data_IF_590797014604
#
_entry.id   IF_590797014604
#
_cell.length_a   1.000
_cell.length_b   1.000
_cell.length_c   1.000
_cell.angle_alpha   90.00
_cell.angle_beta   90.00
_cell.angle_gamma   90.00
#
_symmetry.space_group_name_H-M   'P 1'
#
loop_
_entity.id
_entity.type
_entity.pdbx_description
1 polymer ?
#
# COMPACT_ATOMS: atom_id res chain seq x y z
N UNK A 1 -32.43 46.12 3.48
CA UNK A 1 -31.80 45.28 3.53
C UNK A 1 -30.75 43.81 4.37
N UNK A 2 -32.06 42.81 5.14
CA UNK A 2 -31.67 41.75 5.49
C UNK A 2 -31.53 40.66 4.97
N UNK A 3 -32.48 40.28 3.73
CA UNK A 3 -32.65 39.21 3.26
C UNK A 3 -32.05 38.97 2.87
N UNK A 4 -30.91 39.40 2.60
CA UNK A 4 -29.87 38.57 1.21
C UNK A 4 -28.99 38.06 2.35
N UNK A 5 -28.65 38.54 4.07
CA UNK A 5 -27.57 38.21 5.17
C UNK A 5 -27.81 36.50 5.30
N UNK A 6 -29.60 36.36 5.01
CA UNK A 6 -29.58 35.18 5.40
C UNK A 6 -29.31 33.77 4.48
N UNK A 7 -29.37 33.67 3.06
CA UNK A 7 -29.47 33.41 1.80
C UNK A 7 -27.47 32.80 1.90
N UNK A 8 -26.65 33.90 1.86
CA UNK A 8 -25.36 33.73 2.37
C UNK A 8 -25.03 33.13 3.43
N UNK A 9 -25.43 32.82 4.89
CA UNK A 9 -25.07 32.62 5.68
C UNK A 9 -25.82 30.38 5.13
N UNK A 10 -26.85 30.63 4.78
CA UNK A 10 -27.17 28.54 4.40
C UNK A 10 -26.10 28.84 3.51
N UNK A 11 -25.70 29.13 2.25
CA UNK A 11 -25.15 28.22 1.44
C UNK A 11 -23.43 28.12 1.75
N UNK A 12 -23.27 29.07 2.97
CA UNK A 12 -21.78 28.57 3.37
C UNK A 12 -21.30 27.26 4.38
N UNK A 13 -22.74 27.35 4.76
CA UNK A 13 -22.98 26.29 5.71
C UNK A 13 -22.92 24.55 5.21
N UNK A 14 -22.90 24.49 4.21
CA UNK A 14 -22.98 23.17 3.05
C UNK A 14 -21.82 22.84 3.11
N UNK A 15 -20.75 23.44 3.22
CA UNK A 15 -19.13 23.06 2.84
C UNK A 15 -18.50 22.29 3.86
N UNK A 16 -18.70 22.41 4.55
CA UNK A 16 -18.12 21.64 5.94
C UNK A 16 -18.16 20.33 6.25
N UNK A 17 -19.08 19.29 4.89
CA UNK A 17 -19.09 18.18 5.11
C UNK A 17 -17.38 18.38 4.38
N UNK A 18 -16.43 18.19 5.43
CA UNK A 18 -15.08 17.42 5.42
C UNK A 18 -15.19 16.33 5.56
N UNK A 19 -15.22 15.48 4.51
CA UNK A 19 -15.79 14.25 4.29
C UNK A 19 -14.34 13.42 5.26
N UNK A 20 -14.58 13.08 6.40
CA UNK A 20 -14.16 11.73 7.26
C UNK A 20 -13.87 10.32 6.34
N UNK A 21 -12.97 10.64 5.31
CA UNK A 21 -13.05 9.48 4.09
C UNK A 21 -12.34 8.02 5.29
N UNK A 22 -13.51 7.42 5.64
CA UNK A 22 -13.01 6.36 6.62
C UNK A 22 -12.11 5.56 5.66
N UNK A 23 -11.01 4.98 6.39
CA UNK A 23 -9.65 4.97 6.06
C UNK A 23 -10.28 3.07 4.91
N UNK A 24 -9.99 2.59 4.20
CA UNK A 24 -10.57 1.60 3.61
C UNK A 24 -10.39 0.54 4.24
N UNK A 25 -11.21 0.12 4.47
CA UNK A 25 -11.10 -2.17 4.96
C UNK A 25 -10.20 -2.77 3.83
N UNK A 26 -9.34 -3.38 4.58
CA UNK A 26 -9.10 -4.48 3.12
C UNK A 26 -9.64 -5.93 3.86
N UNK A 27 -10.26 -6.64 3.03
CA UNK A 27 -10.53 -7.96 3.15
C UNK A 27 -9.78 -8.72 2.94
N UNK A 28 -9.41 -9.77 4.09
CA UNK A 28 -9.23 -11.08 4.31
C UNK A 28 -8.56 -11.94 3.04
N UNK A 29 -9.32 -11.93 1.83
CA UNK A 29 -9.70 -12.07 0.75
C UNK A 29 -8.85 -11.34 -0.15
N UNK A 30 -8.71 -10.22 -0.09
CA UNK A 30 -7.11 -9.29 -0.64
C UNK A 30 -6.01 -9.50 -0.25
N UNK A 31 -5.94 -9.67 1.42
CA UNK A 31 -4.78 -9.64 2.15
C UNK A 31 -3.88 -11.64 1.29
N UNK A 32 -4.88 -12.66 1.51
CA UNK A 32 -4.41 -13.94 1.52
C UNK A 32 -4.29 -13.97 -0.33
N UNK A 33 -5.42 -13.40 -0.64
CA UNK A 33 -5.11 -13.59 -2.88
C UNK A 33 -4.32 -13.06 -3.13
N UNK A 34 -3.07 -12.10 -2.34
CA UNK A 34 -2.33 -11.17 -3.00
C UNK A 34 -1.23 -11.93 -2.25
N UNK A 35 -0.97 -12.18 -1.27
CA UNK A 35 0.28 -13.51 -1.04
C UNK A 35 0.51 -14.71 -1.82
N UNK A 36 -0.78 -15.49 -1.76
CA UNK A 36 -0.88 -16.36 -2.98
C UNK A 36 -0.70 -15.91 -4.45
N UNK A 37 -0.62 -15.17 -5.26
CA UNK A 37 -0.33 -14.66 -6.00
C UNK A 37 1.16 -14.37 -6.55
N UNK A 38 1.70 -13.92 -5.39
CA UNK A 38 3.15 -13.35 -5.56
C UNK A 38 4.01 -14.88 -5.07
N UNK A 39 3.44 -15.70 -4.43
CA UNK A 39 4.05 -17.29 -3.93
C UNK A 39 4.06 -18.23 -5.24
N UNK A 40 2.98 -17.98 -6.03
CA UNK A 40 2.81 -18.23 -7.15
C UNK A 40 3.98 -18.06 -8.44
N UNK A 41 4.95 -17.04 -8.10
CA UNK A 41 6.47 -16.52 -8.47
C UNK A 41 7.23 -17.63 -7.85
N UNK A 42 8.21 -18.02 -9.16
CA UNK A 42 8.69 -18.97 -9.05
C UNK A 42 10.24 -18.60 -8.35
N UNK A 43 10.41 -17.25 -8.12
CA UNK A 43 11.30 -16.59 -7.27
C UNK A 43 10.95 -16.42 -6.12
N UNK A 44 10.00 -16.48 -5.21
CA UNK A 44 9.42 -16.20 -3.98
C UNK A 44 9.45 -17.67 -3.28
N UNK A 45 9.62 -18.29 -1.71
CA UNK A 45 9.49 -18.99 -1.04
C UNK A 45 8.17 -18.75 -0.36
N UNK A 46 7.95 -17.81 0.40
CA UNK A 46 6.50 -17.63 1.28
C UNK A 46 6.56 -16.19 0.89
N UNK A 47 5.47 -15.49 0.83
CA UNK A 47 4.89 -14.27 1.40
C UNK A 47 3.57 -13.80 2.72
N UNK A 48 3.88 -12.59 2.88
CA UNK A 48 2.99 -12.04 4.09
C UNK A 48 2.70 -10.88 4.03
N UNK A 49 1.16 -10.44 3.87
CA UNK A 49 0.71 -9.26 4.10
C UNK A 49 0.19 -8.78 5.72
N UNK A 50 0.73 -8.12 6.74
CA UNK A 50 -0.21 -7.70 7.89
C UNK A 50 -0.52 -6.54 7.94
N UNK A 51 -1.58 -6.01 8.56
CA UNK A 51 -2.15 -4.85 8.42
C UNK A 51 -2.25 -4.25 10.31
N UNK A 52 -1.70 -3.05 10.30
CA UNK A 52 -1.54 -2.85 11.62
C UNK A 52 -1.73 -1.87 11.89
N UNK A 53 -3.05 -0.84 12.35
CA UNK A 53 -3.14 0.32 12.56
C UNK A 53 -3.28 0.76 11.04
N UNK A 54 -2.49 1.76 10.91
CA UNK A 54 -2.38 2.66 9.67
C UNK A 54 -1.29 2.09 8.72
N UNK A 55 -0.73 0.83 9.12
CA UNK A 55 0.73 -0.06 8.36
C UNK A 55 0.15 -1.10 7.57
N UNK A 56 0.77 -1.41 6.33
CA UNK A 56 0.73 -2.25 5.82
C UNK A 56 1.86 -2.98 5.67
N UNK A 57 2.56 -3.79 5.99
CA UNK A 57 3.52 -4.41 5.96
C UNK A 57 3.59 -5.69 4.80
N UNK A 58 4.44 -5.75 4.32
CA UNK A 58 4.91 -6.98 3.19
C UNK A 58 6.12 -7.41 3.29
N UNK A 59 5.81 -8.54 3.65
CA UNK A 59 7.08 -9.36 4.30
C UNK A 59 7.06 -10.35 2.42
N UNK A 60 8.56 -10.28 2.27
CA UNK A 60 8.77 -11.59 1.54
C UNK A 60 10.38 -12.27 1.65
N UNK A 61 9.79 -13.70 1.52
CA UNK A 61 11.25 -14.81 1.41
C UNK A 61 11.27 -14.88 0.18
N UNK A 62 12.88 -14.91 -0.75
CA UNK A 62 12.85 -14.97 -2.04
C UNK A 62 13.43 -16.24 -1.63
N UNK A 63 12.82 -17.53 -2.74
CA UNK A 63 13.65 -18.54 -3.09
C UNK A 63 15.39 -18.48 -3.27
N UNK A 64 15.38 -18.03 -3.92
CA UNK A 64 17.73 -17.40 -3.86
C UNK A 64 17.67 -16.54 -3.03
N UNK A 65 18.45 -16.30 -2.44
CA UNK A 65 18.83 -14.71 -1.54
C UNK A 65 20.22 -14.71 -2.44
N UNK A 66 20.87 -15.11 -3.85
CA UNK A 66 21.32 -14.64 -4.13
C UNK A 66 21.31 -14.05 -5.30
N UNK A 67 19.76 -13.57 -5.69
CA UNK A 67 19.19 -12.61 -6.41
C UNK A 67 19.82 -11.30 -6.18
N UNK A 68 19.19 -10.55 -7.21
CA UNK A 68 19.99 -9.09 -7.07
C UNK A 68 18.86 -8.02 -6.08
N UNK A 69 19.72 -7.10 -5.63
CA UNK A 69 18.81 -6.51 -4.66
C UNK A 69 18.06 -5.64 -5.31
N UNK A 70 18.30 -5.55 -7.03
CA UNK A 70 17.01 -4.42 -7.92
C UNK A 70 16.36 -5.68 -8.18
N UNK A 71 16.70 -6.82 -8.25
CA UNK A 71 15.06 -7.81 -8.70
C UNK A 71 14.18 -7.84 -7.39
N UNK A 72 14.71 -7.98 -6.35
CA UNK A 72 14.29 -8.27 -4.59
C UNK A 72 12.92 -7.01 -4.64
N UNK A 73 13.84 -5.82 -4.44
CA UNK A 73 13.04 -4.30 -5.03
C UNK A 73 11.52 -4.90 -5.87
N UNK A 74 12.07 -5.15 -7.10
CA UNK A 74 11.14 -5.12 -7.78
C UNK A 74 10.02 -5.83 -7.13
N UNK A 75 10.22 -7.47 -6.70
CA UNK A 75 9.47 -8.33 -6.28
C UNK A 75 8.41 -7.46 -5.34
N UNK A 76 9.35 -6.88 -4.50
CA UNK A 76 8.69 -6.10 -3.45
C UNK A 76 7.48 -5.39 -4.10
N UNK A 77 8.07 -4.20 -4.90
CA UNK A 77 7.08 -3.38 -5.76
C UNK A 77 5.66 -3.57 -6.06
N UNK A 78 6.05 -5.18 -6.97
CA UNK A 78 5.20 -5.76 -7.60
C UNK A 78 4.36 -6.36 -6.75
N UNK A 79 4.76 -6.84 -5.25
CA UNK A 79 3.64 -6.88 -4.07
C UNK A 79 2.85 -6.09 -3.62
N UNK A 80 3.25 -4.53 -3.69
CA UNK A 80 2.11 -3.57 -3.11
C UNK A 80 1.22 -3.15 -4.33
N UNK A 81 1.75 -3.38 -5.52
CA UNK A 81 0.97 -3.67 -6.96
C UNK A 81 -0.43 -4.74 -6.82
N UNK A 82 0.04 -5.47 -6.65
CA UNK A 82 -0.62 -6.87 -6.56
C UNK A 82 -1.87 -6.92 -5.37
N UNK A 83 -1.88 -6.36 -4.09
CA UNK A 83 -2.99 -5.92 -3.32
C UNK A 83 -2.96 -4.58 -3.78
N UNK A 84 -2.92 -3.76 -4.25
CA UNK A 84 -3.30 -2.77 -4.90
C UNK A 84 -4.31 -2.85 -5.70
N UNK A 85 -3.82 -3.66 -6.98
CA UNK A 85 -4.63 -4.05 -7.49
C UNK A 85 -6.18 -4.92 -6.92
N UNK A 86 -5.72 -5.55 -5.90
CA UNK A 86 -7.17 -6.50 -5.14
C UNK A 86 -8.06 -5.59 -4.79
N UNK A 87 -7.74 -4.66 -4.20
CA UNK A 87 -8.38 -3.38 -3.44
C UNK A 87 -8.96 -2.29 -4.20
N UNK A 88 -8.74 -2.69 -5.47
CA UNK A 88 -9.06 -1.02 -6.89
C UNK A 88 -10.68 -1.72 -6.78
N UNK A 89 -11.38 -0.55 -6.87
CA UNK A 89 -13.33 -0.40 -7.16
C UNK A 89 -13.82 0.53 -7.69
N UNK A 90 -14.52 0.24 -7.49
CA UNK A 90 -15.72 1.56 -7.84
C UNK A 90 -15.20 3.20 -6.74
N UNK A 91 -14.25 2.63 -5.71
CA UNK A 91 -13.86 3.78 -4.58
C UNK A 91 -12.67 3.50 -4.46
N UNK A 92 -11.46 2.76 -5.24
CA UNK A 92 -10.26 3.07 -5.06
C UNK A 92 -9.72 2.71 -6.42
N UNK A 93 -8.80 3.82 -6.94
CA UNK A 93 -8.04 3.91 -8.33
C UNK A 93 -7.17 2.31 -7.97
N UNK A 94 -7.20 1.76 -8.94
CA UNK A 94 -6.15 1.11 -9.65
C UNK A 94 -4.60 0.76 -9.46
N UNK A 95 -3.67 0.10 -8.82
CA UNK A 95 -2.15 0.18 -9.65
C UNK A 95 -2.13 0.97 -11.17
N UNK A 96 -1.60 1.30 -11.56
CA UNK A 96 -0.58 1.15 -12.96
C UNK A 96 0.86 1.21 -12.57
N UNK A 97 1.84 1.67 -13.70
CA UNK A 97 3.04 1.87 -14.50
C UNK A 97 3.84 2.55 -12.75
N UNK A 98 3.14 4.03 -12.90
CA UNK A 98 3.64 4.49 -12.24
C UNK A 98 3.09 5.20 -10.93
N UNK A 99 2.25 4.19 -10.59
CA UNK A 99 1.29 4.37 -9.30
C UNK A 99 1.32 3.08 -8.59
N UNK A 100 1.29 3.01 -7.47
CA UNK A 100 1.07 2.08 -6.53
C UNK A 100 -1.11 1.54 -6.17
N UNK A 101 -1.84 2.62 -6.58
CA UNK A 101 -2.80 2.55 -6.33
C UNK A 101 -3.33 3.19 -4.87
N UNK A 102 -4.67 3.45 -5.32
CA UNK A 102 -5.00 4.63 -4.04
C UNK A 102 -5.58 4.07 -2.68
N UNK A 103 -5.41 2.86 -2.55
CA UNK A 103 -4.96 2.30 -1.12
C UNK A 103 -3.92 2.63 -0.10
N UNK A 104 -2.84 3.36 -0.75
CA UNK A 104 -1.51 4.09 -0.28
C UNK A 104 -1.64 4.70 0.25
N UNK A 105 -2.93 5.75 -0.23
CA UNK A 105 -2.96 6.99 0.38
C UNK A 105 -3.18 7.20 1.58
N UNK A 106 -4.04 5.94 1.85
CA UNK A 106 -4.31 5.64 3.29
C UNK A 106 -4.28 5.22 3.93
N UNK A 107 -2.83 4.49 3.93
CA UNK A 107 -1.99 3.61 4.54
C UNK A 107 -0.23 3.64 4.52
N UNK A 108 0.98 3.87 5.96
CA UNK A 108 1.94 3.80 5.45
C UNK A 108 1.88 2.46 4.84
N UNK A 109 2.92 2.18 3.90
CA UNK A 109 3.67 1.17 3.68
C UNK A 109 5.23 0.65 3.95
N UNK A 110 5.80 -0.74 4.83
CA UNK A 110 6.33 -0.89 4.97
C UNK A 110 6.62 -2.42 4.04
N UNK A 111 7.95 -2.33 3.33
CA UNK A 111 8.06 -3.55 2.73
C UNK A 111 9.41 -4.32 3.22
N UNK A 112 9.82 -5.67 3.34
CA UNK A 112 10.56 -6.47 4.26
C UNK A 112 11.25 -7.57 3.46
N UNK A 113 12.32 -7.28 3.00
CA UNK A 113 12.80 -8.74 2.24
C UNK A 113 13.74 -9.35 3.80
N UNK A 114 13.40 -10.96 3.68
CA UNK A 114 14.11 -11.74 4.35
C UNK A 114 14.63 -12.06 3.49
N UNK A 115 15.80 -12.97 4.73
CA UNK A 115 16.76 -14.12 4.34
C UNK A 115 16.72 -15.12 5.10
N UNK A 116 17.50 -16.22 5.06
CA UNK A 116 17.97 -17.12 5.60
C UNK A 116 17.69 -17.00 7.11
N UNK A 117 16.77 -17.76 8.44
CA UNK A 117 16.37 -17.34 9.40
C UNK A 117 15.73 -16.20 9.84
N UNK A 118 15.35 -15.24 8.71
CA UNK A 118 14.23 -14.18 9.53
C UNK A 118 15.14 -13.10 9.26
N UNK A 119 16.65 -13.01 8.85
CA UNK A 119 17.50 -12.05 8.45
C UNK A 119 17.22 -11.02 7.69
N UNK A 120 16.68 -9.24 7.94
CA UNK A 120 16.60 -8.51 7.00
C UNK A 120 17.87 -8.59 5.97
N UNK A 121 17.06 -8.72 4.97
CA UNK A 121 18.35 -8.58 3.62
C UNK A 121 17.83 -7.23 3.43
N UNK A 122 17.02 -6.61 2.86
CA UNK A 122 16.33 -5.23 2.45
C UNK A 122 15.39 -4.77 3.07
N UNK A 123 14.97 -3.34 2.81
CA UNK A 123 13.20 -2.96 3.56
C UNK A 123 13.29 -1.25 2.73
N UNK A 124 11.97 -1.07 2.57
CA UNK A 124 11.61 -0.26 1.98
C UNK A 124 10.46 0.57 2.90
N UNK A 125 10.54 1.96 2.55
CA UNK A 125 8.94 2.15 3.57
C UNK A 125 8.31 3.53 2.33
N UNK A 126 6.72 3.58 2.14
CA UNK A 126 6.61 4.57 1.67
C UNK A 126 5.56 5.26 2.88
N UNK A 127 5.43 6.42 2.92
CA UNK A 127 4.82 7.20 4.10
C UNK A 127 2.63 7.36 3.27
N UNK A 128 1.95 7.24 4.01
CA UNK A 128 0.77 7.16 3.60
C UNK A 128 0.80 8.99 2.47
N UNK A 129 0.03 8.59 1.25
CA UNK A 129 0.15 9.72 0.13
C UNK A 129 0.86 10.45 -0.06
N UNK A 130 1.97 9.37 0.13
CA UNK A 130 3.56 9.76 -0.75
C UNK A 130 3.35 8.85 -2.03
N UNK A 131 4.32 9.29 -3.10
CA UNK A 131 4.24 8.64 -4.51
C UNK A 131 5.57 7.71 -4.90
N UNK A 132 6.30 7.59 -3.75
CA UNK A 132 7.84 7.22 -4.07
C UNK A 132 7.62 6.08 -2.63
N UNK A 133 7.88 4.45 -2.95
CA UNK A 133 8.54 3.74 -2.25
C UNK A 133 10.13 4.30 -1.70
N UNK A 134 10.79 4.55 -0.81
CA UNK A 134 12.50 4.83 -0.51
C UNK A 134 13.11 3.50 0.20
N UNK A 135 14.03 3.11 -0.08
CA UNK A 135 14.71 1.75 0.26
C UNK A 135 15.76 2.55 0.88
N UNK A 136 15.96 1.80 1.77
CA UNK A 136 16.70 1.57 2.77
C UNK A 136 18.31 1.55 2.36
N UNK A 137 19.43 2.34 2.38
CA UNK A 137 20.88 1.58 1.98
C UNK A 137 21.32 0.78 3.39
N UNK A 138 21.41 -0.31 2.76
CA UNK A 138 21.85 -1.57 3.68
C UNK A 138 23.37 -0.83 3.98
N UNK A 139 23.61 -1.09 5.54
CA UNK A 139 25.21 -0.56 6.26
C UNK A 139 26.20 -1.62 5.62
#
# INVERSE_FOLDING_TARGET
MKKILYILCVTLALVSLAGCTSRPEISEEALGGSAQILESNVEVDDAEIIVEKNKIMFYIAPLDVSSSDERLRELGVDFVKVLGGYTAGEELEAPTEEYYGELYDYYDVEIIIEGEHGAVLDKATKAKGKNEIVWQESL
#
